data_IF_338807977484
#
_entry.id   IF_338807977484
#
_cell.length_a   1.000
_cell.length_b   1.000
_cell.length_c   1.000
_cell.angle_alpha   90.00
_cell.angle_beta   90.00
_cell.angle_gamma   90.00
#
_symmetry.space_group_name_H-M   'P 1'
#
loop_
_entity.id
_entity.type
_entity.pdbx_description
1 polymer ?
#
# COMPACT_ATOMS: atom_id res chain seq x y z
N UNK A 1 25.61 1.31 -17.81
CA UNK A 1 24.45 1.83 -17.38
C UNK A 1 23.48 0.88 -17.02
N UNK A 2 23.88 0.23 -15.50
CA UNK A 2 23.05 -0.36 -15.05
C UNK A 2 21.94 0.16 -13.98
N UNK A 3 20.61 0.63 -14.33
CA UNK A 3 19.77 1.45 -13.33
C UNK A 3 19.54 0.40 -12.64
N UNK A 4 19.33 0.92 -11.12
CA UNK A 4 18.86 -0.05 -9.79
C UNK A 4 17.37 -0.44 -10.14
N UNK A 5 16.38 0.16 -10.61
CA UNK A 5 15.15 -0.57 -11.14
C UNK A 5 14.66 0.21 -12.19
N UNK A 6 13.95 -0.71 -13.46
CA UNK A 6 13.28 -0.26 -14.19
C UNK A 6 11.84 -0.77 -14.00
N UNK A 7 10.87 0.33 -14.54
CA UNK A 7 9.39 0.45 -14.49
C UNK A 7 8.82 1.33 -15.73
N UNK A 8 7.83 0.85 -15.95
CA UNK A 8 6.91 1.75 -16.92
C UNK A 8 5.54 2.46 -16.60
N UNK A 9 5.51 3.20 -17.30
CA UNK A 9 4.32 4.48 -17.47
C UNK A 9 3.53 4.21 -18.44
N UNK A 10 2.25 3.83 -18.17
CA UNK A 10 1.00 4.47 -19.29
C UNK A 10 0.86 5.82 -19.74
N UNK A 11 1.26 6.41 -20.88
CA UNK A 11 1.35 7.58 -21.08
C UNK A 11 -0.04 7.20 -22.34
N UNK A 12 -0.86 8.98 -22.65
CA UNK A 12 -1.78 8.92 -23.77
C UNK A 12 -0.68 9.43 -25.22
N UNK A 13 -0.16 9.98 -24.69
CA UNK A 13 0.95 10.17 -26.13
C UNK A 13 2.19 10.00 -25.27
N UNK A 14 2.92 9.50 -26.18
CA UNK A 14 4.73 9.06 -26.07
C UNK A 14 5.72 10.09 -26.82
N UNK A 15 4.88 11.13 -28.33
CA UNK A 15 6.10 11.48 -29.24
C UNK A 15 6.81 13.07 -27.96
N UNK A 16 6.01 12.70 -27.18
CA UNK A 16 6.08 14.30 -26.29
C UNK A 16 7.68 13.75 -25.34
N UNK A 17 8.52 12.42 -25.56
CA UNK A 17 9.18 12.28 -24.96
C UNK A 17 10.63 11.30 -26.00
N UNK A 18 11.54 11.96 -25.71
CA UNK A 18 13.19 11.42 -26.16
C UNK A 18 13.65 10.36 -25.24
N UNK A 19 14.26 9.12 -26.01
CA UNK A 19 15.19 7.91 -25.09
C UNK A 19 16.22 8.80 -24.70
N UNK A 20 16.58 9.01 -23.70
CA UNK A 20 17.78 9.33 -22.51
C UNK A 20 17.24 10.66 -22.10
N UNK A 21 16.31 11.09 -22.31
CA UNK A 21 16.00 12.18 -21.43
C UNK A 21 15.37 12.21 -20.21
N UNK A 22 15.71 12.90 -19.02
CA UNK A 22 16.10 13.14 -17.72
C UNK A 22 14.38 13.64 -17.17
N UNK A 23 14.06 12.78 -16.81
CA UNK A 23 12.68 13.47 -16.36
C UNK A 23 12.78 13.86 -14.59
N UNK A 24 12.88 14.72 -13.90
CA UNK A 24 13.02 15.88 -12.97
C UNK A 24 11.40 16.08 -12.44
N UNK A 25 11.52 15.99 -10.85
CA UNK A 25 10.00 15.98 -10.11
C UNK A 25 9.60 17.08 -10.33
N UNK A 26 10.29 18.07 -10.65
CA UNK A 26 9.74 19.89 -10.68
C UNK A 26 8.65 20.16 -12.02
N UNK A 27 9.10 19.10 -12.91
CA UNK A 27 8.48 19.42 -14.17
C UNK A 27 7.40 19.06 -13.91
N UNK A 28 7.20 17.56 -13.37
CA UNK A 28 5.77 16.98 -13.38
C UNK A 28 4.95 17.12 -12.45
N UNK A 29 5.19 17.74 -11.11
CA UNK A 29 4.56 18.48 -9.67
C UNK A 29 4.69 19.60 -9.35
N UNK A 30 3.84 20.19 -8.71
CA UNK A 30 3.82 21.31 -8.53
C UNK A 30 3.12 21.55 -6.95
N UNK A 31 3.59 22.45 -6.07
CA UNK A 31 3.26 21.89 -4.89
C UNK A 31 1.52 22.51 -4.90
N UNK A 32 0.95 21.97 -4.12
CA UNK A 32 -0.90 21.44 -4.20
C UNK A 32 -1.25 20.71 -5.15
N UNK A 33 -0.77 19.80 -5.77
CA UNK A 33 -0.92 19.02 -6.93
C UNK A 33 -1.44 17.51 -6.00
N UNK A 34 -2.34 16.75 -6.14
CA UNK A 34 -2.70 15.78 -5.47
C UNK A 34 -2.26 14.78 -6.53
N UNK A 35 -1.58 13.68 -5.57
CA UNK A 35 -0.50 12.53 -6.25
C UNK A 35 -1.21 11.18 -5.59
N UNK A 36 -0.75 9.83 -6.19
CA UNK A 36 -1.32 8.81 -5.69
C UNK A 36 0.33 8.14 -5.86
N UNK A 37 0.38 7.67 -4.81
CA UNK A 37 1.81 7.04 -4.12
C UNK A 37 1.70 5.34 -3.93
N UNK A 38 2.43 4.71 -4.65
CA UNK A 38 2.57 3.16 -5.07
C UNK A 38 4.13 2.91 -4.19
N UNK A 39 3.78 1.90 -3.89
CA UNK A 39 5.09 0.96 -2.84
C UNK A 39 4.73 0.04 -2.03
N UNK A 40 5.71 -1.04 -1.74
CA UNK A 40 5.77 -2.25 -1.10
C UNK A 40 5.84 -1.65 0.23
N UNK A 41 4.76 -2.64 0.76
CA UNK A 41 4.03 -2.23 2.32
C UNK A 41 5.26 -3.25 3.45
N UNK A 42 5.78 -2.72 4.97
CA UNK A 42 6.30 -3.14 5.44
C UNK A 42 6.47 -4.92 5.87
N UNK A 43 7.02 -5.56 5.17
CA UNK A 43 6.54 -6.96 5.92
C UNK A 43 6.42 -7.36 6.97
N UNK A 44 4.91 -7.66 7.78
CA UNK A 44 5.03 -8.27 8.85
C UNK A 44 5.13 -9.79 9.33
N UNK A 45 5.35 -10.62 8.43
CA UNK A 45 5.58 -12.30 8.60
C UNK A 45 4.31 -12.74 8.46
N UNK A 46 4.17 -14.40 9.11
CA UNK A 46 2.98 -14.44 9.56
C UNK A 46 2.25 -14.17 10.77
N UNK A 47 1.07 -13.57 9.77
CA UNK A 47 0.07 -12.78 11.10
C UNK A 47 -0.77 -13.73 12.06
N UNK A 48 -1.19 -13.56 13.02
CA UNK A 48 -2.42 -14.24 13.11
C UNK A 48 -3.34 -13.34 13.28
N UNK A 49 -5.03 -13.74 12.87
CA UNK A 49 -6.36 -13.17 12.28
C UNK A 49 -6.73 -11.39 13.26
N UNK A 50 -6.09 -11.70 14.88
CA UNK A 50 -6.11 -10.50 14.85
C UNK A 50 -5.46 -9.02 14.80
N UNK A 51 -4.17 -9.91 14.63
CA UNK A 51 -3.63 -8.85 13.86
C UNK A 51 -3.36 -8.02 12.22
N UNK A 52 -3.55 -9.24 11.43
CA UNK A 52 -4.28 -9.22 10.47
C UNK A 52 -5.70 -9.07 9.73
N UNK A 53 -6.96 -8.81 10.67
CA UNK A 53 -7.87 -8.64 10.52
C UNK A 53 -8.92 -7.78 11.19
N UNK A 54 -8.24 -7.17 12.65
CA UNK A 54 -8.36 -6.72 13.20
C UNK A 54 -9.90 -7.36 13.93
N UNK A 55 -9.62 -9.05 13.91
CA UNK A 55 -10.78 -9.70 14.74
C UNK A 55 -10.50 -9.30 16.78
N UNK A 56 -11.58 -9.28 17.23
CA UNK A 56 -11.58 -9.43 18.44
C UNK A 56 -11.47 -10.84 18.96
N UNK A 57 -10.51 -10.56 20.48
CA UNK A 57 -10.48 -11.90 21.01
C UNK A 57 -11.37 -12.52 22.07
N UNK A 58 -11.43 -13.40 22.43
CA UNK A 58 -12.23 -14.20 23.95
C UNK A 58 -11.87 -13.48 25.05
N UNK A 59 -12.54 -13.00 25.88
CA UNK A 59 -12.15 -12.49 27.16
C UNK A 59 -10.95 -13.87 28.01
N UNK A 60 -9.98 -12.75 28.62
CA UNK A 60 -9.05 -14.00 29.14
C UNK A 60 -9.30 -14.86 30.50
N UNK A 61 -10.77 -14.64 31.24
CA UNK A 61 -11.03 -14.94 32.07
C UNK A 61 -12.64 -16.08 32.20
N UNK A 62 -13.45 -15.98 33.01
CA UNK A 62 -14.60 -16.65 33.29
C UNK A 62 -14.94 -18.26 32.43
N UNK A 63 -13.75 -19.02 32.83
CA UNK A 63 -13.50 -20.37 31.95
C UNK A 63 -13.01 -20.53 30.36
N UNK A 64 -12.58 -19.36 30.05
CA UNK A 64 -11.74 -19.58 28.89
C UNK A 64 -10.70 -20.74 29.07
N UNK A 65 -11.09 -21.61 27.65
CA UNK A 65 -9.95 -22.74 27.67
C UNK A 65 -9.10 -22.41 26.61
N UNK A 66 -8.03 -21.65 26.63
CA UNK A 66 -6.93 -21.55 25.56
C UNK A 66 -7.48 -20.80 23.98
N UNK A 67 -8.57 -20.17 24.77
CA UNK A 67 -9.19 -20.00 23.30
C UNK A 67 -8.93 -18.10 22.68
N UNK A 68 -8.27 -17.43 23.92
CA UNK A 68 -8.03 -15.94 23.92
C UNK A 68 -7.55 -15.23 22.46
N UNK A 69 -6.75 -15.33 21.93
CA UNK A 69 -6.94 -15.30 20.08
C UNK A 69 -7.48 -15.71 18.98
N UNK A 70 -8.28 -16.90 19.06
CA UNK A 70 -8.36 -17.54 18.21
C UNK A 70 -9.04 -16.62 16.97
N UNK A 71 -10.12 -17.18 15.87
CA UNK A 71 -10.77 -16.78 14.94
C UNK A 71 -12.21 -16.79 15.15
N UNK A 72 -12.62 -17.56 16.08
CA UNK A 72 -13.90 -17.78 15.81
C UNK A 72 -14.89 -18.98 14.90
N UNK A 73 -15.56 -19.49 14.86
CA UNK A 73 -16.13 -19.95 13.85
C UNK A 73 -15.70 -19.21 12.16
N UNK A 74 -15.67 -20.46 11.32
CA UNK A 74 -15.02 -20.17 10.00
C UNK A 74 -16.01 -20.84 9.05
N UNK A 75 -16.94 -21.09 9.60
CA UNK A 75 -18.27 -21.83 8.97
C UNK A 75 -19.51 -22.06 9.21
N UNK A 76 -20.48 -22.43 8.42
CA UNK A 76 -22.06 -22.84 9.08
C UNK A 76 -22.10 -24.31 8.89
N UNK A 77 -22.93 -24.98 9.45
CA UNK A 77 -23.42 -26.49 9.58
C UNK A 77 -23.64 -27.25 8.29
N UNK A 78 -24.89 -27.43 8.15
CA UNK A 78 -25.57 -28.31 6.87
C UNK A 78 -25.35 -27.90 5.34
N UNK A 79 -25.75 -26.22 5.35
CA UNK A 79 -24.86 -25.92 4.24
C UNK A 79 -24.27 -24.77 4.42
N UNK A 80 -23.01 -24.28 4.18
CA UNK A 80 -22.59 -25.19 2.39
C UNK A 80 -21.80 -26.39 2.65
N UNK A 81 -21.25 -26.71 3.64
CA UNK A 81 -20.71 -27.82 4.16
C UNK A 81 -19.05 -27.25 3.99
N UNK A 82 -18.94 -26.69 4.12
CA UNK A 82 -17.12 -25.91 3.49
C UNK A 82 -16.90 -24.53 3.80
N UNK A 83 -15.38 -24.32 3.92
CA UNK A 83 -15.19 -22.89 3.94
C UNK A 83 -15.19 -21.98 2.75
N UNK A 84 -15.61 -21.35 2.87
CA UNK A 84 -16.15 -19.81 1.71
C UNK A 84 -14.31 -19.62 1.14
N UNK A 85 -14.24 -19.04 -0.48
CA UNK A 85 -13.42 -18.93 -0.59
C UNK A 85 -13.12 -16.97 -0.31
N UNK A 86 -11.88 -16.70 0.33
CA UNK A 86 -11.56 -15.65 1.03
C UNK A 86 -12.07 -14.86 2.52
N UNK A 87 -12.13 -16.45 3.11
CA UNK A 87 -12.27 -16.18 4.60
C UNK A 87 -10.95 -16.16 5.21
N UNK A 88 -11.19 -14.70 6.04
CA UNK A 88 -10.42 -13.68 6.50
C UNK A 88 -9.84 -15.17 7.69
N UNK A 89 -8.28 -14.90 7.48
CA UNK A 89 -7.89 -16.50 8.19
C UNK A 89 -6.31 -15.82 8.35
N UNK A 90 -5.39 -16.46 9.25
CA UNK A 90 -4.05 -16.21 9.63
C UNK A 90 -3.22 -16.17 8.39
N UNK A 91 -1.48 -16.06 7.96
CA UNK A 91 -1.17 -15.84 7.47
C UNK A 91 -0.28 -14.57 6.34
N UNK A 92 0.53 -14.64 6.05
CA UNK A 92 1.76 -13.30 5.57
C UNK A 92 0.75 -12.07 5.22
N UNK A 93 1.30 -11.21 5.93
CA UNK A 93 1.07 -10.16 5.85
C UNK A 93 1.73 -8.94 5.64
N UNK A 94 1.40 -7.82 4.97
CA UNK A 94 2.45 -7.09 4.42
C UNK A 94 3.29 -7.70 3.15
N UNK A 95 4.35 -6.93 2.84
CA UNK A 95 5.51 -6.74 1.66
C UNK A 95 4.61 -7.34 0.33
N UNK A 96 3.51 -6.24 0.68
CA UNK A 96 2.32 -6.42 -1.36
C UNK A 96 2.43 -4.65 -1.41
N UNK A 97 2.37 -4.88 -2.47
CA UNK A 97 1.91 -3.37 -3.07
C UNK A 97 0.97 -3.01 -2.83
N UNK A 98 0.67 -1.63 -2.20
CA UNK A 98 -0.12 -1.10 -1.75
C UNK A 98 0.23 0.43 -2.43
N UNK A 99 -1.41 1.00 -2.74
CA UNK A 99 -1.39 2.55 -3.11
C UNK A 99 -2.12 3.39 -2.01
N UNK A 100 -1.75 4.66 -1.46
CA UNK A 100 -1.87 5.18 -0.69
C UNK A 100 -2.64 6.49 -2.25
N UNK A 101 -3.86 7.30 -2.08
CA UNK A 101 -4.49 7.60 -3.01
C UNK A 101 -4.18 9.15 -2.39
N UNK A 102 -4.86 10.11 -3.04
CA UNK A 102 -5.35 11.50 -3.39
C UNK A 102 -4.61 12.20 -1.81
N UNK A 103 -3.02 12.29 -1.72
CA UNK A 103 -1.99 12.64 -0.92
C UNK A 103 -1.71 13.96 -1.67
N UNK A 104 -1.27 14.78 -0.69
CA UNK A 104 -0.77 16.34 -1.13
C UNK A 104 0.22 16.37 -1.57
N UNK A 105 0.81 17.22 -1.84
CA UNK A 105 1.96 17.98 -2.63
C UNK A 105 2.47 19.09 -1.93
N UNK A 106 2.79 19.32 -0.36
CA UNK A 106 3.30 20.55 0.12
C UNK A 106 4.02 21.43 -0.95
N UNK A 107 5.43 20.56 -1.08
CA UNK A 107 6.98 21.74 -1.53
C UNK A 107 7.30 20.47 -2.52
N UNK A 108 8.52 21.25 -3.18
CA UNK A 108 9.38 20.95 -4.09
C UNK A 108 10.33 21.53 -4.04
N UNK A 109 11.23 20.68 -3.11
CA UNK A 109 12.73 21.44 -3.40
C UNK A 109 14.14 21.12 -4.40
N UNK A 110 14.10 21.52 -5.56
CA UNK A 110 14.64 21.04 -6.71
C UNK A 110 16.46 20.79 -6.52
N UNK A 111 17.01 21.47 -5.68
CA UNK A 111 18.39 21.51 -5.86
C UNK A 111 18.62 19.96 -4.93
N UNK A 112 17.90 19.94 -4.08
CA UNK A 112 17.80 18.17 -2.99
C UNK A 112 17.23 17.32 -3.95
N UNK A 113 16.25 17.58 -5.06
CA UNK A 113 15.86 16.68 -5.80
C UNK A 113 14.72 15.89 -4.97
N UNK A 114 13.77 16.80 -3.71
CA UNK A 114 13.17 16.23 -3.40
C UNK A 114 11.81 16.47 -2.95
N UNK A 115 10.70 15.82 -3.16
CA UNK A 115 8.99 16.12 -2.89
C UNK A 115 8.79 16.02 -1.23
N UNK A 116 7.87 17.41 -1.46
CA UNK A 116 7.29 17.01 0.36
C UNK A 116 5.61 16.49 0.01
N UNK A 117 5.67 15.14 0.46
CA UNK A 117 4.00 15.01 0.93
C UNK A 117 3.29 14.90 2.07
N UNK A 118 2.30 15.47 2.00
CA UNK A 118 1.28 15.15 3.86
C UNK A 118 0.72 13.98 3.52
N UNK A 119 1.48 13.35 4.64
CA UNK A 119 0.73 12.27 4.84
C UNK A 119 2.10 10.72 5.05
N UNK A 120 1.65 9.33 4.99
CA UNK A 120 2.26 8.40 5.41
C UNK A 120 2.46 7.73 3.80
N UNK A 121 3.52 7.35 3.67
CA UNK A 121 3.91 6.48 2.29
C UNK A 121 3.67 4.70 2.95
N UNK A 122 4.10 4.28 1.79
CA UNK A 122 3.79 2.71 1.87
C UNK A 122 5.20 2.47 1.57
N UNK A 123 5.76 1.33 2.82
CA UNK A 123 7.24 0.96 2.88
C UNK A 123 7.87 1.01 3.88
N UNK A 124 9.60 0.84 4.08
CA UNK A 124 10.39 1.53 5.17
C UNK A 124 10.77 2.46 4.15
N UNK A 125 11.80 2.93 5.20
CA UNK A 125 12.80 4.16 4.23
C UNK A 125 13.54 3.68 3.57
N UNK A 126 14.04 4.28 2.15
CA UNK A 126 14.48 4.02 1.04
C UNK A 126 14.23 3.03 0.17
N UNK A 127 12.47 2.83 0.53
CA UNK A 127 11.66 1.83 -0.02
C UNK A 127 11.71 2.56 -1.76
N UNK A 128 11.36 1.59 -2.44
CA UNK A 128 11.34 2.07 -4.58
C UNK A 128 9.49 2.53 -3.88
N UNK A 129 8.86 3.39 -4.39
CA UNK A 129 7.69 4.17 -4.93
C UNK A 129 7.73 4.95 -6.37
N UNK A 130 6.45 4.32 -6.01
CA UNK A 130 5.85 5.00 -7.83
C UNK A 130 5.09 6.21 -7.68
N UNK A 131 5.02 7.27 -7.62
CA UNK A 131 4.66 8.29 -7.61
C UNK A 131 3.43 8.81 -9.32
N UNK A 132 2.43 9.03 -9.07
CA UNK A 132 1.64 9.18 -10.36
C UNK A 132 0.02 10.37 -9.82
N UNK A 133 -0.20 11.03 -10.93
CA UNK A 133 -0.37 12.20 -10.44
C UNK A 133 -2.22 11.27 -10.18
N UNK A 134 -2.71 11.93 -9.19
CA UNK A 134 -4.25 11.23 -8.44
C UNK A 134 -5.17 10.81 -9.60
N UNK A 135 -5.57 9.90 -9.99
CA UNK A 135 -6.92 9.25 -10.48
C UNK A 135 -8.06 9.74 -9.86
N UNK A 136 -8.31 10.22 -8.61
CA UNK A 136 -9.45 10.78 -7.67
C UNK A 136 -8.71 11.98 -7.20
N UNK A 137 -9.73 12.61 -8.17
CA UNK A 137 -8.97 14.61 -7.21
C UNK A 137 -9.87 15.36 -8.16
N UNK A 138 -10.68 15.70 -8.78
CA UNK A 138 -11.17 16.30 -9.89
C UNK A 138 -12.28 17.11 -9.35
N UNK A 139 -12.75 17.71 -7.95
CA UNK A 139 -13.76 18.68 -7.75
C UNK A 139 -12.72 20.01 -7.70
#
# INVERSE_FOLDING_TARGET
GAFQVLREFRLQDVGQYEVGQEIKATDIFKAGDRIDVSGTSKGRGFAGVIKRWSFSGFPASHGTHEYFRHGGAIGNRSYPGRVFKGKKMAGHWGNEKVSVQNLEVVGIRPEENLILVKGAIPGAKRGILIIRRAVKGNK
#
